data_IF_684768503972
#
_entry.id   IF_684768503972
#
_cell.length_a   1.000
_cell.length_b   1.000
_cell.length_c   1.000
_cell.angle_alpha   90.00
_cell.angle_beta   90.00
_cell.angle_gamma   90.00
#
_symmetry.space_group_name_H-M   'P 1'
#
loop_
_entity.id
_entity.type
_entity.pdbx_description
1 polymer ?
#
# COMPACT_ATOMS: atom_id res chain seq x y z
N UNK A 1 -21.63 -6.90 -3.37
CA UNK A 1 -21.06 -7.31 -2.04
C UNK A 1 -20.90 -9.17 -2.14
N UNK A 2 -20.41 -9.77 -1.97
CA UNK A 2 -19.97 -11.26 -2.11
C UNK A 2 -20.56 -11.94 -0.63
N UNK A 3 -21.12 -12.61 -0.19
CA UNK A 3 -21.37 -13.68 1.11
C UNK A 3 -21.13 -14.95 0.90
N UNK A 4 -19.94 -15.69 1.32
CA UNK A 4 -19.59 -16.67 1.31
C UNK A 4 -19.71 -17.51 2.50
N UNK A 5 -20.42 -18.70 2.64
CA UNK A 5 -20.57 -19.65 3.74
C UNK A 5 -19.84 -20.52 3.47
N UNK A 6 -18.95 -21.03 5.03
CA UNK A 6 -18.23 -21.80 4.98
C UNK A 6 -18.91 -23.30 5.71
N UNK A 7 -18.79 -24.31 4.77
CA UNK A 7 -19.59 -25.56 5.16
C UNK A 7 -18.60 -26.75 5.47
N UNK A 8 -18.48 -27.42 6.21
CA UNK A 8 -17.24 -28.30 6.19
C UNK A 8 -15.47 -28.06 5.68
N UNK A 9 -15.14 -27.20 5.95
CA UNK A 9 -14.01 -26.16 5.43
C UNK A 9 -14.55 -25.85 4.00
N UNK A 10 -15.30 -26.14 3.04
CA UNK A 10 -15.57 -25.78 1.90
C UNK A 10 -16.18 -24.79 1.62
N UNK A 11 -16.18 -23.41 0.80
CA UNK A 11 -16.57 -22.07 0.71
C UNK A 11 -17.73 -22.32 -0.53
N UNK A 12 -18.94 -21.70 0.26
CA UNK A 12 -20.26 -21.70 -1.02
C UNK A 12 -20.68 -20.31 -0.99
N UNK A 13 -20.55 -19.87 -2.54
CA UNK A 13 -21.14 -18.66 -1.94
C UNK A 13 -22.97 -18.71 -2.61
N UNK A 14 -22.98 -17.96 -1.55
CA UNK A 14 -24.44 -17.69 -1.28
C UNK A 14 -25.23 -16.22 -1.50
N UNK A 15 -24.88 -15.70 -2.20
CA UNK A 15 -25.17 -14.03 -1.71
C UNK A 15 -26.65 -13.81 -2.20
N UNK A 16 -27.04 -14.27 -3.39
CA UNK A 16 -28.64 -14.04 -3.68
C UNK A 16 -29.40 -14.83 -2.51
N UNK A 17 -29.54 -16.55 -2.09
CA UNK A 17 -29.77 -16.97 -1.06
C UNK A 17 -29.62 -16.06 0.09
N UNK A 18 -28.85 -15.37 0.54
CA UNK A 18 -28.67 -14.92 1.64
C UNK A 18 -29.89 -13.36 1.67
N UNK A 19 -29.99 -12.68 0.30
CA UNK A 19 -30.20 -11.39 0.26
C UNK A 19 -32.12 -11.69 0.65
N UNK A 20 -32.48 -12.77 -0.26
CA UNK A 20 -33.27 -13.52 -0.17
C UNK A 20 -34.14 -13.51 1.39
N UNK A 21 -32.86 -14.72 2.16
CA UNK A 21 -33.50 -14.13 3.61
C UNK A 21 -33.29 -13.16 4.24
N UNK A 22 -32.78 -12.13 3.64
CA UNK A 22 -32.73 -10.91 4.64
C UNK A 22 -34.15 -9.96 4.32
N UNK A 23 -35.11 -10.43 3.09
CA UNK A 23 -35.61 -9.76 2.68
C UNK A 23 -37.23 -10.36 3.82
N UNK A 24 -37.10 -12.04 3.96
CA UNK A 24 -37.90 -12.36 4.78
C UNK A 24 -37.84 -11.92 6.56
N UNK A 25 -36.43 -12.01 6.48
CA UNK A 25 -35.82 -11.58 8.27
C UNK A 25 -35.32 -9.81 8.03
N UNK A 26 -36.17 -8.89 7.84
CA UNK A 26 -35.73 -7.93 7.69
C UNK A 26 -35.34 -7.43 8.79
N UNK A 27 -34.11 -7.05 9.20
CA UNK A 27 -33.20 -6.49 10.22
C UNK A 27 -34.23 -5.08 10.90
N UNK A 28 -33.96 -4.72 12.09
CA UNK A 28 -34.31 -3.68 12.65
C UNK A 28 -33.65 -2.24 11.93
N UNK A 29 -34.34 -1.16 11.67
CA UNK A 29 -33.45 -0.18 11.08
C UNK A 29 -32.74 0.65 12.30
N UNK A 30 -31.27 0.23 11.97
CA UNK A 30 -30.55 1.20 12.52
C UNK A 30 -30.06 2.52 12.13
N UNK A 31 -30.31 3.61 12.71
CA UNK A 31 -29.87 4.87 12.20
C UNK A 31 -28.19 5.10 12.22
N UNK A 32 -27.71 4.11 11.47
CA UNK A 32 -26.19 4.25 11.09
C UNK A 32 -25.90 5.87 10.54
N UNK A 33 -24.71 6.48 10.99
CA UNK A 33 -24.74 7.64 10.37
C UNK A 33 -23.60 7.27 9.05
N UNK A 34 -24.11 8.25 8.05
CA UNK A 34 -23.48 7.44 6.56
C UNK A 34 -22.24 7.58 6.96
N UNK A 35 -21.05 6.70 6.60
CA UNK A 35 -19.90 7.05 6.89
C UNK A 35 -18.85 7.81 5.74
N UNK A 36 -18.12 8.70 5.47
CA UNK A 36 -17.27 9.59 4.87
C UNK A 36 -16.92 8.92 4.29
N UNK A 37 -16.87 8.91 2.90
CA UNK A 37 -16.27 8.07 1.87
C UNK A 37 -14.60 8.30 1.83
N UNK A 38 -13.52 7.80 2.25
CA UNK A 38 -12.01 8.39 2.26
C UNK A 38 -12.04 8.70 0.71
N UNK A 39 -11.33 9.80 0.98
CA UNK A 39 -10.82 10.77 -0.08
C UNK A 39 -9.13 9.96 -0.70
N UNK A 40 -10.01 9.25 -1.75
CA UNK A 40 -9.28 8.88 -2.90
C UNK A 40 -8.01 9.64 -3.80
N UNK A 41 -8.49 11.17 -4.07
CA UNK A 41 -7.80 12.47 -4.96
C UNK A 41 -6.82 13.23 -4.05
N UNK A 42 -6.34 12.36 -2.71
CA UNK A 42 -5.36 12.98 -2.13
C UNK A 42 -4.19 13.09 -2.79
N UNK A 43 -3.41 14.53 -3.08
CA UNK A 43 -1.76 14.57 -3.21
C UNK A 43 -1.10 14.79 -2.77
N UNK A 44 0.59 13.57 -3.08
CA UNK A 44 1.05 13.78 -2.23
C UNK A 44 2.27 14.26 -2.83
N UNK A 45 3.07 15.57 -1.80
CA UNK A 45 4.39 15.99 -1.86
C UNK A 45 5.67 15.23 -1.00
N UNK A 46 6.68 14.94 -1.62
CA UNK A 46 7.72 14.66 -0.67
C UNK A 46 8.21 14.93 0.61
N UNK A 47 8.61 14.00 1.12
CA UNK A 47 9.44 14.21 2.17
C UNK A 47 10.43 15.30 2.06
N UNK A 48 10.40 16.93 2.65
CA UNK A 48 11.19 17.68 2.67
C UNK A 48 12.35 17.50 2.90
N UNK A 49 13.14 16.91 3.75
CA UNK A 49 14.04 16.41 4.36
C UNK A 49 14.99 15.82 3.00
N UNK A 50 14.17 14.36 2.16
CA UNK A 50 14.17 14.45 0.50
C UNK A 50 14.61 15.37 -0.15
N UNK A 51 14.40 16.52 -0.82
CA UNK A 51 14.80 17.81 -0.94
C UNK A 51 16.06 18.13 -0.74
N UNK A 52 16.23 18.17 0.24
CA UNK A 52 17.49 18.31 0.85
C UNK A 52 18.92 17.49 0.84
N UNK A 53 19.05 16.71 0.81
CA UNK A 53 20.03 15.59 0.46
C UNK A 53 19.15 14.10 0.04
N UNK A 54 19.84 14.01 -1.45
CA UNK A 54 19.71 13.25 -2.86
C UNK A 54 20.55 11.72 -2.09
N UNK A 55 20.65 11.72 -0.98
CA UNK A 55 21.44 10.29 -0.49
C UNK A 55 20.12 10.04 0.80
N UNK A 56 18.90 9.27 0.21
CA UNK A 56 18.22 8.64 1.00
C UNK A 56 19.07 7.50 1.85
N UNK A 57 18.67 7.37 3.12
CA UNK A 57 19.74 6.24 3.75
C UNK A 57 17.95 5.42 3.99
N UNK A 58 18.16 4.60 3.42
CA UNK A 58 16.69 3.11 3.36
C UNK A 58 17.58 1.78 4.64
N UNK A 59 16.90 1.64 5.52
CA UNK A 59 17.45 0.06 6.20
C UNK A 59 16.02 -0.02 6.28
N UNK A 60 15.74 -1.63 6.40
CA UNK A 60 14.97 -1.94 7.14
C UNK A 60 15.15 -3.05 8.19
N UNK A 61 13.82 -3.17 9.19
CA UNK A 61 14.41 -3.53 10.44
C UNK A 61 13.30 -4.90 10.84
N UNK A 62 14.12 -5.68 10.58
CA UNK A 62 13.29 -7.17 10.39
C UNK A 62 12.24 -7.12 9.45
N UNK A 63 11.07 -7.68 9.67
CA UNK A 63 9.97 -7.75 8.73
C UNK A 63 9.06 -6.67 9.44
N UNK A 64 9.12 -5.73 10.03
CA UNK A 64 7.89 -4.98 11.12
C UNK A 64 8.19 -3.47 10.88
N UNK A 65 9.83 -3.17 10.14
CA UNK A 65 9.69 -1.39 9.84
C UNK A 65 10.12 -1.22 8.52
N UNK A 66 10.48 -0.06 8.45
CA UNK A 66 11.27 0.50 6.87
C UNK A 66 12.07 1.86 7.64
N UNK A 67 12.77 2.10 7.97
CA UNK A 67 13.40 3.19 8.29
C UNK A 67 14.13 3.78 6.87
N UNK A 68 13.45 5.18 6.77
CA UNK A 68 13.87 6.30 5.87
C UNK A 68 14.51 7.40 6.01
N UNK A 69 15.83 7.58 6.28
CA UNK A 69 16.41 8.66 6.72
C UNK A 69 16.29 8.36 8.31
N UNK A 70 15.62 9.34 8.97
CA UNK A 70 15.56 9.00 10.44
C UNK A 70 14.10 8.96 10.89
N UNK A 71 12.97 8.63 9.79
CA UNK A 71 11.79 8.49 9.95
C UNK A 71 11.39 6.57 9.96
N UNK A 72 10.58 6.29 11.25
CA UNK A 72 10.28 4.50 11.06
C UNK A 72 8.78 4.72 10.53
N UNK A 73 9.13 3.94 9.03
CA UNK A 73 7.80 3.22 8.77
C UNK A 73 7.21 2.29 9.23
N UNK A 74 6.08 2.09 10.60
CA UNK A 74 6.11 0.87 11.15
C UNK A 74 4.75 0.11 10.44
N UNK A 75 5.16 -1.24 9.66
CA UNK A 75 4.52 -2.06 8.42
C UNK A 75 4.05 -3.55 9.16
N UNK A 76 3.98 -3.54 10.60
CA UNK A 76 4.23 -4.76 11.62
C UNK A 76 2.47 -5.71 11.14
N UNK A 77 1.90 -4.58 11.21
CA UNK A 77 0.41 -4.99 10.60
C UNK A 77 -0.04 -5.18 9.89
N UNK A 78 1.05 -5.36 8.55
CA UNK A 78 0.30 -5.45 7.34
C UNK A 78 0.69 -6.43 6.94
N UNK A 79 -0.23 -7.29 6.97
CA UNK A 79 -0.07 -9.00 7.27
C UNK A 79 0.16 -10.21 5.65
N UNK A 80 0.29 -9.30 4.95
CA UNK A 80 0.72 -9.80 4.05
C UNK A 80 1.93 -9.47 3.50
N UNK A 81 2.71 -8.94 4.63
CA UNK A 81 4.01 -8.63 4.19
C UNK A 81 4.62 -9.74 4.75
N UNK A 82 5.59 -10.88 3.81
CA UNK A 82 6.05 -12.41 4.84
C UNK A 82 7.17 -11.84 4.75
N UNK A 83 7.92 -11.53 3.89
CA UNK A 83 9.25 -11.29 3.68
C UNK A 83 10.03 -10.53 4.13
N UNK A 84 11.49 -10.03 4.29
CA UNK A 84 11.98 -8.89 4.53
C UNK A 84 12.70 -8.16 2.94
N UNK A 85 12.35 -9.37 2.13
CA UNK A 85 12.77 -8.69 0.85
C UNK A 85 11.73 -8.23 0.43
N UNK A 86 10.24 -8.10 0.80
CA UNK A 86 9.52 -7.30 0.28
C UNK A 86 9.41 -6.02 1.22
N UNK A 87 9.76 -5.82 2.12
CA UNK A 87 10.31 -5.05 2.79
C UNK A 87 11.24 -4.03 2.26
N UNK A 88 12.21 -4.50 1.74
CA UNK A 88 13.44 -4.05 1.24
C UNK A 88 12.85 -3.28 -0.34
N UNK A 89 11.98 -3.56 -1.21
CA UNK A 89 11.96 -3.33 -1.99
C UNK A 89 10.63 -2.39 -1.96
N UNK A 90 9.71 -2.54 -0.50
CA UNK A 90 8.90 -1.76 -0.41
C UNK A 90 9.93 0.29 0.05
N UNK A 91 10.43 -0.29 0.27
CA UNK A 91 11.66 0.67 0.79
C UNK A 91 12.16 1.68 -0.18
N UNK A 92 12.84 0.92 -1.44
CA UNK A 92 12.88 1.76 -3.03
C UNK A 92 11.69 2.08 -3.29
N UNK A 93 10.30 1.62 -3.66
CA UNK A 93 9.21 1.55 -4.47
C UNK A 93 9.29 3.26 -3.24
N UNK A 94 9.02 3.30 -2.12
CA UNK A 94 8.97 4.96 -1.92
C UNK A 94 9.96 5.54 -2.02
N UNK A 95 11.11 5.13 -1.81
CA UNK A 95 12.44 6.13 -2.70
C UNK A 95 11.68 6.57 -3.82
N UNK A 96 11.85 5.78 -5.18
CA UNK A 96 11.53 5.89 -6.28
C UNK A 96 10.31 6.74 -6.65
N UNK A 97 9.41 6.90 -6.01
CA UNK A 97 7.99 7.01 -5.86
C UNK A 97 7.88 8.88 -5.56
N UNK A 98 9.23 9.22 -4.11
CA UNK A 98 9.46 10.38 -3.12
C UNK A 98 10.21 11.10 -5.06
N UNK A 99 10.66 10.74 -5.77
CA UNK A 99 11.80 11.30 -6.61
C UNK A 99 10.58 11.64 -8.19
N UNK A 100 9.90 11.10 -8.36
CA UNK A 100 9.30 10.35 -9.55
C UNK A 100 7.73 11.20 -9.68
N UNK A 101 7.04 11.05 -8.65
CA UNK A 101 5.32 10.53 -8.54
C UNK A 101 4.89 11.55 -7.15
N UNK A 102 5.76 11.94 -6.54
CA UNK A 102 5.16 12.47 -5.41
C UNK A 102 5.58 14.46 -5.30
N UNK A 103 4.89 14.98 -6.64
CA UNK A 103 5.02 16.50 -6.89
C UNK A 103 3.99 17.21 -6.14
N UNK A 104 3.08 16.58 -5.57
CA UNK A 104 2.26 17.66 -5.14
C UNK A 104 0.87 17.62 -6.19
N UNK A 105 0.87 17.36 -7.53
CA UNK A 105 0.22 17.37 -9.05
C UNK A 105 -0.88 16.19 -9.07
N UNK A 106 -0.07 14.76 -8.52
CA UNK A 106 -0.74 13.65 -8.98
C UNK A 106 -0.97 13.12 -7.47
N UNK A 107 -2.54 11.90 -8.01
CA UNK A 107 -2.74 11.67 -6.92
C UNK A 107 -2.53 10.40 -6.18
N UNK A 108 -2.36 10.10 -4.97
CA UNK A 108 -1.51 8.80 -4.91
C UNK A 108 -1.82 7.53 -5.48
N UNK A 109 -2.98 7.42 -6.06
CA UNK A 109 -3.71 6.29 -6.78
C UNK A 109 -2.92 6.65 -8.46
N UNK A 110 -3.15 7.98 -8.89
CA UNK A 110 -2.06 7.75 -10.12
C UNK A 110 -0.32 7.72 -9.40
N UNK A 111 0.09 8.04 -8.66
CA UNK A 111 1.50 7.86 -8.67
C UNK A 111 1.75 6.23 -8.16
N UNK A 112 0.46 5.63 -7.71
CA UNK A 112 0.99 3.97 -7.54
C UNK A 112 0.73 3.15 -9.03
N UNK A 113 -0.25 3.85 -9.72
CA UNK A 113 0.10 2.90 -11.03
C UNK A 113 0.85 3.90 -11.80
N UNK A 114 1.45 5.02 -11.96
CA UNK A 114 2.70 4.72 -12.67
C UNK A 114 3.70 4.46 -12.09
N UNK A 115 4.52 3.88 -10.72
CA UNK A 115 5.03 2.92 -10.53
C UNK A 115 4.87 1.74 -11.27
N UNK A 116 3.69 0.93 -10.90
CA UNK A 116 2.95 -0.45 -11.59
C UNK A 116 3.45 -0.77 -12.83
N UNK A 117 3.17 0.60 -13.78
CA UNK A 117 3.64 0.70 -15.15
C UNK A 117 5.25 0.38 -15.60
N UNK A 118 5.76 1.33 -14.52
CA UNK A 118 7.02 1.12 -14.63
C UNK A 118 7.91 -0.27 -13.97
N UNK A 119 7.20 -0.88 -12.91
CA UNK A 119 7.82 -1.95 -13.14
C UNK A 119 7.28 -3.37 -14.03
N UNK A 120 6.21 -3.32 -14.35
CA UNK A 120 5.60 -4.38 -15.39
C UNK A 120 6.59 -4.05 -16.34
N UNK A 121 7.09 -2.99 -17.25
CA UNK A 121 7.85 -2.68 -18.52
C UNK A 121 9.04 -2.71 -17.90
N UNK A 122 9.72 -2.52 -16.79
CA UNK A 122 11.11 -2.44 -16.59
C UNK A 122 11.89 -3.94 -15.20
N UNK A 123 10.88 -4.25 -14.84
CA UNK A 123 10.39 -4.68 -13.49
C UNK A 123 11.00 -4.31 -12.23
N UNK A 124 11.11 -5.18 -10.91
CA UNK A 124 11.44 -4.67 -10.12
C UNK A 124 12.88 -4.12 -9.65
N UNK A 125 13.91 -4.32 -10.62
CA UNK A 125 15.08 -3.52 -10.30
C UNK A 125 15.17 -2.08 -10.74
N UNK A 126 14.40 -1.48 -11.29
CA UNK A 126 13.89 -0.58 -11.82
C UNK A 126 14.00 0.85 -10.66
N UNK A 127 13.70 0.39 -9.87
CA UNK A 127 13.30 1.43 -8.69
C UNK A 127 14.42 1.18 -8.08
N UNK A 128 15.29 0.60 -8.30
CA UNK A 128 16.82 0.73 -7.45
C UNK A 128 17.39 1.89 -7.39
N UNK A 129 17.44 2.50 -9.07
CA UNK A 129 18.39 3.83 -9.43
C UNK A 129 19.93 3.60 -9.49
N UNK A 130 20.35 2.37 -9.13
CA UNK A 130 21.54 1.83 -8.54
C UNK A 130 22.34 0.93 -9.81
N UNK A 131 23.41 1.08 -10.34
CA UNK A 131 24.16 -0.12 -10.69
C UNK A 131 24.59 -1.09 -10.17
N UNK A 132 24.06 -1.31 -8.71
CA UNK A 132 24.37 -2.63 -7.55
C UNK A 132 22.71 -2.44 -7.63
N UNK A 133 22.15 -3.56 -8.00
CA UNK A 133 21.17 -4.54 -7.10
C UNK A 133 21.25 -5.14 -6.20
N UNK A 134 20.35 -4.47 -4.83
CA UNK A 134 20.58 -5.44 -3.85
C UNK A 134 19.99 -7.00 -4.28
N UNK A 135 20.62 -7.91 -3.60
CA UNK A 135 20.61 -9.41 -3.57
C UNK A 135 18.95 -9.23 -2.95
N UNK A 136 18.13 -10.30 -2.95
CA UNK A 136 16.70 -10.12 -2.11
C UNK A 136 15.81 -8.70 -2.61
N UNK A 137 15.37 -8.78 -3.89
CA UNK A 137 14.10 -7.84 -3.90
C UNK A 137 13.12 -8.90 -4.42
N UNK A 138 11.43 -8.80 -3.25
CA UNK A 138 10.60 -9.36 -3.79
C UNK A 138 9.21 -8.90 -3.87
N UNK A 139 8.62 -8.90 -4.88
CA UNK A 139 7.42 -7.95 -5.45
C UNK A 139 6.52 -7.92 -4.58
N UNK A 140 6.01 -6.56 -3.76
CA UNK A 140 5.04 -6.45 -3.02
C UNK A 140 3.78 -6.75 -3.67
N UNK A 141 2.29 -6.66 -3.24
CA UNK A 141 1.13 -6.07 -4.00
C UNK A 141 1.17 -4.60 -4.09
N UNK A 142 0.08 -4.18 -4.79
CA UNK A 142 -0.40 -2.42 -5.10
C UNK A 142 -0.72 -2.01 -3.11
N UNK A 143 -1.56 -3.05 -2.79
CA UNK A 143 -2.19 -2.67 -1.60
C UNK A 143 -1.05 -2.44 -0.70
N UNK A 144 -0.08 -3.20 -0.22
CA UNK A 144 1.05 -2.54 0.43
C UNK A 144 1.80 -1.26 0.08
N UNK A 145 1.81 -1.31 -1.21
CA UNK A 145 2.31 0.18 -1.25
C UNK A 145 1.68 1.41 -0.98
N UNK A 146 0.10 1.01 -0.58
CA UNK A 146 -0.12 1.83 -0.79
C UNK A 146 -0.49 2.20 1.18
N UNK A 147 -0.43 0.61 2.02
CA UNK A 147 -0.58 0.61 3.19
C UNK A 147 0.57 1.30 3.89
N UNK A 148 1.95 1.19 3.15
CA UNK A 148 2.97 1.70 3.54
C UNK A 148 3.24 3.04 3.29
N UNK A 149 2.79 4.22 2.10
CA UNK A 149 2.36 5.60 2.11
C UNK A 149 1.67 6.06 3.30
N UNK A 150 0.67 5.29 3.27
CA UNK A 150 -0.61 6.02 4.93
C UNK A 150 -0.02 5.82 5.72
N UNK A 151 1.45 5.05 5.97
CA UNK A 151 2.04 4.90 7.41
C UNK A 151 2.99 6.21 7.34
N UNK A 152 3.36 6.57 6.35
CA UNK A 152 4.64 7.16 6.54
C UNK A 152 4.35 8.84 6.19
N UNK A 153 4.40 8.87 8.19
CA UNK A 153 3.69 10.41 8.37
C UNK A 153 5.03 11.81 7.87
N UNK A 154 5.73 11.68 6.92
CA UNK A 154 6.23 12.87 6.71
C UNK A 154 6.06 13.25 5.43
N UNK A 155 5.02 12.82 4.82
CA UNK A 155 4.80 12.89 3.87
C UNK A 155 4.05 14.29 3.92
N UNK A 156 4.02 14.86 2.77
CA UNK A 156 3.11 16.38 2.64
C UNK A 156 1.68 15.83 2.04
N UNK A 157 0.99 15.97 2.72
CA UNK A 157 -0.20 16.03 1.92
C UNK A 157 -0.97 17.89 0.89
#
# INVERSE_FOLDING_TARGET
DCIIQMNRYEPFEITESAKQAATEFPLPKQDIAPSKQPDFDRKIKPDRMFQEDNRLKMKTMGRDSISINREVIDVRYVEQLMDTEQLAALGYMLKYMQIHFFDGKHTLTQAVDALWDVLQKKGIAAVCESSYLPCGLAMPRKQEVFACVNRYRRLGL
#
